data_IF_748846195406
#
_entry.id   IF_748846195406
#
_cell.length_a   1.000
_cell.length_b   1.000
_cell.length_c   1.000
_cell.angle_alpha   90.00
_cell.angle_beta   90.00
_cell.angle_gamma   90.00
#
_symmetry.space_group_name_H-M   'P 1'
#
loop_
_entity.id
_entity.type
_entity.pdbx_description
1 polymer ?
#
# COMPACT_ATOMS: atom_id res chain seq x y z
N UNK A 1 14.56 -19.73 27.08
CA UNK A 1 15.05 -19.51 25.58
C UNK A 1 13.89 -19.13 25.16
N UNK A 2 13.83 -18.44 24.69
CA UNK A 2 12.43 -17.56 23.86
C UNK A 2 12.14 -18.79 22.78
N UNK A 3 10.99 -19.34 22.61
CA UNK A 3 10.84 -19.92 21.13
C UNK A 3 9.95 -18.79 20.45
N UNK A 4 10.52 -18.09 19.51
CA UNK A 4 9.97 -16.90 19.11
C UNK A 4 9.53 -17.54 17.79
N UNK A 5 8.23 -18.38 17.58
CA UNK A 5 7.43 -19.38 16.50
C UNK A 5 7.48 -18.06 15.30
N UNK A 6 8.77 -18.93 14.48
CA UNK A 6 8.69 -18.03 13.11
C UNK A 6 7.42 -18.43 12.61
N UNK A 7 6.25 -18.33 12.68
CA UNK A 7 5.32 -17.93 11.75
C UNK A 7 5.59 -16.65 10.38
N UNK A 8 5.79 -16.64 9.59
CA UNK A 8 6.68 -15.61 8.43
C UNK A 8 5.10 -14.89 8.79
N UNK A 9 5.44 -13.64 9.22
CA UNK A 9 3.78 -12.74 9.60
C UNK A 9 3.65 -12.59 7.88
N UNK A 10 2.03 -13.64 7.92
CA UNK A 10 1.47 -13.36 6.60
C UNK A 10 1.29 -11.99 6.85
N UNK A 11 1.91 -11.47 5.73
CA UNK A 11 0.60 -9.76 6.55
C UNK A 11 -0.02 -9.95 5.36
N UNK A 12 -1.24 -10.24 6.11
CA UNK A 12 -2.69 -10.21 5.75
C UNK A 12 -3.24 -9.25 4.93
N UNK A 13 -3.64 -9.09 3.53
CA UNK A 13 -3.89 -8.06 3.03
C UNK A 13 -4.45 -6.81 3.38
N UNK A 14 -5.36 -7.56 4.80
CA UNK A 14 -6.06 -6.51 5.62
C UNK A 14 -5.24 -5.40 6.00
N UNK A 15 -3.68 -6.27 6.62
CA UNK A 15 -3.09 -4.76 7.39
C UNK A 15 -2.03 -4.08 6.10
N UNK A 16 -2.36 -4.58 4.97
CA UNK A 16 -1.21 -3.73 3.79
C UNK A 16 -2.58 -2.76 3.29
N UNK A 17 -3.54 -3.12 3.26
CA UNK A 17 -4.72 -1.89 3.19
C UNK A 17 -4.50 -0.85 4.19
N UNK A 18 -4.69 -1.56 5.53
CA UNK A 18 -4.95 -0.22 6.75
C UNK A 18 -3.83 0.10 6.55
N UNK A 19 -2.68 -0.10 6.51
CA UNK A 19 -0.71 0.83 6.62
C UNK A 19 -0.80 1.72 5.33
N UNK A 20 -1.47 1.27 3.81
CA UNK A 20 -1.62 2.07 2.63
C UNK A 20 -2.64 3.20 2.58
N UNK A 21 -3.88 2.98 3.86
CA UNK A 21 -4.60 3.76 3.73
C UNK A 21 -4.44 4.84 5.17
N UNK A 22 -3.32 4.39 5.79
CA UNK A 22 -2.62 5.16 7.02
C UNK A 22 -1.92 6.09 6.47
N UNK A 23 -0.93 5.93 5.41
CA UNK A 23 0.18 6.54 4.81
C UNK A 23 -0.13 7.32 3.91
N UNK A 24 -1.61 7.13 3.19
CA UNK A 24 -1.89 8.16 1.94
C UNK A 24 -2.37 9.02 2.82
N UNK A 25 -3.27 9.02 3.88
CA UNK A 25 -4.19 9.72 4.56
C UNK A 25 -2.97 10.86 5.93
N UNK A 26 -1.90 10.28 5.98
CA UNK A 26 -0.72 11.37 6.51
C UNK A 26 -0.05 12.41 5.70
N UNK A 27 -0.23 11.26 4.35
CA UNK A 27 0.71 12.58 3.63
C UNK A 27 -0.22 13.52 3.00
N UNK A 28 -1.69 13.31 2.51
CA UNK A 28 -2.61 14.01 1.73
C UNK A 28 -3.81 14.34 2.58
N UNK A 29 -3.83 13.90 3.98
CA UNK A 29 -4.83 14.52 4.70
C UNK A 29 -6.09 13.39 4.89
N UNK A 30 -6.61 12.62 5.85
CA UNK A 30 -7.79 12.00 5.81
C UNK A 30 -8.88 12.24 5.17
N UNK A 31 -9.20 13.28 4.77
CA UNK A 31 -10.51 13.81 3.73
C UNK A 31 -10.46 13.44 2.24
N UNK A 32 -8.83 13.45 2.13
CA UNK A 32 -8.85 13.61 0.76
C UNK A 32 -8.06 11.75 0.41
N UNK A 33 -8.43 11.18 1.23
CA UNK A 33 -8.44 9.71 1.21
C UNK A 33 -10.09 8.92 0.91
N UNK A 34 -9.88 8.11 0.23
CA UNK A 34 -11.59 7.47 0.60
C UNK A 34 -11.90 6.33 -0.32
N UNK A 35 -12.27 4.83 0.55
CA UNK A 35 -12.50 3.64 0.11
C UNK A 35 -13.28 3.40 -0.39
N UNK A 36 -13.34 2.25 -1.44
CA UNK A 36 -14.61 1.71 -2.25
C UNK A 36 -15.85 0.93 -1.41
N UNK A 37 -16.97 0.73 -1.51
CA UNK A 37 -18.19 0.18 -0.98
C UNK A 37 -17.46 -1.65 -0.72
N UNK A 38 -16.74 -1.67 -2.00
CA UNK A 38 -16.64 -3.03 -2.52
C UNK A 38 -14.80 -3.16 -1.31
N UNK A 39 -14.16 -2.23 -0.74
CA UNK A 39 -13.05 -2.10 -0.05
C UNK A 39 -11.52 -2.84 -1.15
N UNK A 40 -11.69 -2.72 -2.10
CA UNK A 40 -11.16 -3.32 -3.65
C UNK A 40 -10.31 -1.85 -3.97
N UNK A 41 -10.76 -0.79 -4.06
CA UNK A 41 -10.09 0.56 -4.29
C UNK A 41 -10.30 1.24 -3.71
N UNK A 42 -8.78 2.27 -3.48
CA UNK A 42 -8.29 3.33 -2.88
C UNK A 42 -8.42 4.57 -3.21
N UNK A 43 -9.03 5.40 -3.16
CA UNK A 43 -9.38 6.71 -4.00
C UNK A 43 -8.64 7.60 -3.39
N UNK A 44 -8.20 8.48 -3.87
CA UNK A 44 -7.06 9.83 -3.30
C UNK A 44 -7.57 11.12 -4.36
N UNK A 45 -8.01 12.07 -3.36
CA UNK A 45 -8.13 13.64 -4.55
C UNK A 45 -7.40 14.40 -3.99
N UNK A 46 -6.78 14.70 -4.80
CA UNK A 46 -5.99 16.02 -4.45
C UNK A 46 -5.92 17.38 -5.45
N UNK A 47 -6.21 18.37 -5.30
CA UNK A 47 -6.67 19.20 -6.53
C UNK A 47 -7.80 19.16 -7.38
N UNK A 48 -8.85 18.83 -7.20
CA UNK A 48 -9.97 17.90 -8.28
C UNK A 48 -9.44 16.90 -8.72
N UNK A 49 -8.53 16.25 -8.91
CA UNK A 49 -7.75 14.92 -9.70
C UNK A 49 -7.59 13.54 -8.75
N UNK A 50 -8.37 12.97 -9.27
CA UNK A 50 -8.90 11.55 -8.64
C UNK A 50 -7.68 10.62 -9.13
N UNK A 51 -7.05 10.05 -8.08
CA UNK A 51 -5.54 8.68 -8.48
C UNK A 51 -7.07 7.77 -7.54
N UNK A 52 -7.30 6.58 -8.59
CA UNK A 52 -7.84 5.40 -7.59
C UNK A 52 -6.16 4.21 -7.67
N UNK A 53 -6.17 3.34 -6.74
CA UNK A 53 -5.37 2.26 -6.59
C UNK A 53 -6.14 0.93 -6.10
N UNK A 54 -5.61 0.10 -7.21
CA UNK A 54 -6.47 -1.20 -6.93
C UNK A 54 -5.29 -1.91 -5.72
N UNK A 55 -6.19 -2.07 -4.80
CA UNK A 55 -5.45 -3.03 -3.29
C UNK A 55 -5.28 -4.13 -3.89
N UNK A 56 -5.64 -4.69 -4.71
CA UNK A 56 -5.20 -6.65 -5.07
C UNK A 56 -3.59 -6.72 -5.84
N UNK A 57 -3.70 -5.38 -6.68
CA UNK A 57 -2.93 -5.67 -7.51
C UNK A 57 -1.79 -4.50 -7.42
N UNK A 58 -2.04 -3.65 -6.66
CA UNK A 58 -1.32 -2.01 -5.85
C UNK A 58 -1.03 -1.09 -7.26
N UNK A 59 -2.12 -1.24 -8.52
CA UNK A 59 -2.12 -0.42 -9.57
C UNK A 59 -2.47 0.38 -9.24
N UNK A 60 -1.45 1.84 -9.73
CA UNK A 60 -2.12 2.53 -9.84
C UNK A 60 -2.79 3.60 -10.74
N UNK A 61 -3.85 4.46 -11.03
CA UNK A 61 -4.42 4.94 -12.17
C UNK A 61 -5.14 6.60 -11.47
N UNK A 62 -4.33 7.63 -12.54
CA UNK A 62 -4.54 8.90 -12.16
C UNK A 62 -4.15 9.41 -13.30
N UNK A 63 -5.23 10.76 -14.26
CA UNK A 63 -5.08 11.75 -15.13
C UNK A 63 -3.49 12.64 -14.89
N UNK A 64 -3.03 12.85 -14.18
CA UNK A 64 -1.98 13.72 -13.95
C UNK A 64 -0.71 12.64 -12.91
N UNK A 65 0.43 13.00 -14.29
CA UNK A 65 1.47 12.59 -14.06
C UNK A 65 2.50 12.10 -12.69
N UNK A 66 2.49 13.64 -12.42
CA UNK A 66 3.29 13.60 -10.52
C UNK A 66 2.63 13.29 -9.53
N UNK A 67 1.05 13.29 -9.64
CA UNK A 67 0.17 12.20 -8.19
C UNK A 67 0.48 11.12 -8.71
N UNK A 68 0.17 10.44 -10.43
CA UNK A 68 0.49 9.18 -10.35
C UNK A 68 1.74 8.77 -9.81
N UNK A 69 3.09 9.33 -10.30
CA UNK A 69 4.33 9.44 -10.12
C UNK A 69 4.39 9.04 -8.27
N UNK A 70 3.83 9.94 -7.91
CA UNK A 70 4.06 9.96 -6.17
C UNK A 70 3.65 8.47 -5.59
N UNK A 71 1.77 8.49 -6.10
CA UNK A 71 1.54 7.71 -5.26
C UNK A 71 2.26 5.77 -5.64
N UNK A 72 1.78 5.98 -6.53
CA UNK A 72 3.24 4.84 -7.26
C UNK A 72 4.27 4.30 -6.82
N UNK A 73 5.42 5.50 -6.68
CA UNK A 73 6.48 5.27 -5.64
C UNK A 73 5.73 4.60 -4.12
N UNK A 74 5.27 5.10 -3.24
CA UNK A 74 4.74 5.47 -2.45
C UNK A 74 3.70 3.80 -2.21
N UNK A 75 3.09 3.19 -2.99
CA UNK A 75 2.42 1.95 -3.01
C UNK A 75 3.72 0.58 -2.78
N UNK A 76 4.66 0.84 -4.07
CA UNK A 76 5.45 0.20 -4.40
C UNK A 76 6.53 -0.08 -3.04
N UNK A 77 6.86 0.83 -2.99
CA UNK A 77 7.85 0.81 -1.46
C UNK A 77 7.07 0.14 -0.36
N UNK A 78 5.94 0.73 -0.11
CA UNK A 78 4.61 0.13 0.98
C UNK A 78 4.49 -1.47 0.81
N UNK A 79 4.20 -1.67 -0.33
CA UNK A 79 4.15 -3.09 -0.59
C UNK A 79 5.57 -4.21 -0.63
N UNK A 80 6.23 -3.48 -1.07
CA UNK A 80 8.05 -4.12 -0.93
C UNK A 80 8.04 -3.96 0.34
N UNK A 81 8.19 -3.12 1.60
CA UNK A 81 8.35 -3.38 3.09
C UNK A 81 7.59 -4.61 3.75
N UNK A 82 6.35 -4.66 3.04
CA UNK A 82 4.72 -5.43 4.01
C UNK A 82 5.24 -6.82 3.31
N UNK A 83 6.07 -6.92 2.56
CA UNK A 83 6.05 -8.37 1.50
C UNK A 83 6.96 -9.06 2.51
N UNK A 84 6.94 -10.49 2.60
CA UNK A 84 8.07 -11.37 4.12
C UNK A 84 9.36 -11.21 2.67
N UNK A 85 10.75 -10.48 3.60
CA UNK A 85 11.72 -11.30 3.20
C UNK A 85 12.19 -12.37 2.66
N UNK A 86 12.13 -12.45 1.51
CA UNK A 86 12.86 -13.77 1.17
C UNK A 86 13.98 -13.81 1.20
N UNK A 87 14.34 -14.41 2.42
CA UNK A 87 15.73 -14.56 2.81
C UNK A 87 16.41 -15.69 1.77
N UNK A 88 16.93 -15.30 0.68
CA UNK A 88 17.67 -16.02 -0.30
C UNK A 88 18.99 -16.54 0.70
N UNK A 89 18.78 -18.61 1.01
CA UNK A 89 19.24 -18.96 1.72
C UNK A 89 21.09 -18.81 0.85
N UNK A 90 22.05 -18.20 1.93
CA UNK A 90 23.05 -17.89 1.61
C UNK A 90 23.97 -19.01 1.04
N UNK A 91 24.21 -18.48 -0.67
CA UNK A 91 25.10 -19.37 -1.41
C UNK A 91 26.14 -19.90 -0.51
N UNK A 92 26.36 -21.16 -0.19
CA UNK A 92 27.47 -21.85 0.14
C UNK A 92 28.58 -21.85 -0.81
#
# INVERSE_FOLDING_TARGET
>A
TVNILDTPIQVNKKHVRECLQETLSDMYGSTMVSLSEDQQQLFVTIDDKKASIDLESFEVKCDDEEIHSTIDITVKHLSACIQPLRLTPAAT
#
